data_IF_178935988596
#
_entry.id   IF_178935988596
#
_cell.length_a   1.000
_cell.length_b   1.000
_cell.length_c   1.000
_cell.angle_alpha   90.00
_cell.angle_beta   90.00
_cell.angle_gamma   90.00
#
_symmetry.space_group_name_H-M   'P 1'
#
loop_
_entity.id
_entity.type
_entity.pdbx_description
1 polymer ?
#
# COMPACT_ATOMS: atom_id res chain seq x y z
N UNK A 1 -9.15 -8.24 30.45
CA UNK A 1 -8.56 -6.90 30.19
C UNK A 1 -9.31 -6.18 31.19
N UNK A 2 -8.68 -5.09 31.62
CA UNK A 2 -8.50 -4.51 32.70
C UNK A 2 -9.76 -2.83 33.04
N UNK A 3 -10.56 -3.19 33.48
CA UNK A 3 -11.14 -2.24 34.08
C UNK A 3 -10.77 -1.51 35.25
N UNK A 4 -11.05 0.00 35.03
CA UNK A 4 -10.50 0.97 36.38
C UNK A 4 -11.55 1.14 37.03
N UNK A 5 -11.24 1.11 38.96
CA UNK A 5 -12.17 1.17 39.66
C UNK A 5 -12.43 2.53 39.81
N UNK A 6 -13.51 3.25 39.78
CA UNK A 6 -14.22 5.11 39.99
C UNK A 6 -13.30 5.36 41.10
N UNK A 7 -13.01 4.55 42.08
CA UNK A 7 -12.58 5.19 43.66
C UNK A 7 -10.91 5.49 43.74
N UNK A 8 -10.44 4.76 42.56
CA UNK A 8 -9.15 4.94 42.78
C UNK A 8 -8.20 6.46 42.54
N UNK A 9 -7.09 6.22 43.17
CA UNK A 9 -6.73 8.17 43.83
C UNK A 9 -7.57 8.92 43.65
N UNK A 10 -9.31 8.64 44.33
CA UNK A 10 -10.10 9.60 45.04
C UNK A 10 -9.88 9.51 46.49
N UNK A 11 -10.59 10.68 47.18
CA UNK A 11 -10.22 10.61 48.27
C UNK A 11 -12.01 10.44 48.69
N UNK A 12 -11.95 10.10 49.62
CA UNK A 12 -13.72 9.71 50.80
C UNK A 12 -13.58 10.13 51.64
N UNK A 13 -14.40 11.62 52.09
CA UNK A 13 -14.65 12.12 53.46
C UNK A 13 -16.11 11.61 54.08
N UNK A 14 -15.87 11.58 55.50
CA UNK A 14 -16.79 11.82 56.85
C UNK A 14 -17.61 12.77 56.50
N UNK A 15 -18.75 13.05 57.46
CA UNK A 15 -19.73 13.83 57.07
C UNK A 15 -19.19 15.18 57.71
N UNK A 16 -18.29 14.98 58.52
CA UNK A 16 -17.35 16.70 58.65
C UNK A 16 -16.43 17.18 57.86
N UNK A 17 -16.18 16.28 56.95
CA UNK A 17 -15.47 16.75 55.26
C UNK A 17 -13.70 16.49 55.90
N UNK A 18 -13.71 15.04 56.86
CA UNK A 18 -12.56 14.54 56.86
C UNK A 18 -11.84 13.66 56.10
N UNK A 19 -11.25 13.57 55.68
CA UNK A 19 -11.04 12.21 54.47
C UNK A 19 -10.66 10.76 55.36
N UNK A 20 -11.18 9.92 55.17
CA UNK A 20 -11.54 8.29 55.63
C UNK A 20 -9.77 7.66 55.76
N UNK A 21 -8.54 7.99 56.74
CA UNK A 21 -7.61 7.26 56.72
C UNK A 21 -7.68 6.06 56.91
N UNK A 22 -6.94 5.52 56.37
CA UNK A 22 -6.93 3.78 56.82
C UNK A 22 -8.58 3.25 56.12
N UNK A 23 -9.19 3.84 55.95
CA UNK A 23 -10.34 2.08 55.17
C UNK A 23 -9.85 1.61 54.38
N UNK A 24 -10.71 0.51 54.75
CA UNK A 24 -10.43 -0.82 53.89
C UNK A 24 -11.50 -0.88 52.91
N UNK A 25 -11.17 -0.85 51.21
CA UNK A 25 -12.65 -1.24 50.03
C UNK A 25 -12.10 -3.03 49.94
N UNK A 26 -13.14 -3.60 50.05
CA UNK A 26 -13.01 -5.08 49.82
C UNK A 26 -13.86 -5.49 48.61
N UNK A 27 -13.22 -6.21 47.47
CA UNK A 27 -13.60 -6.62 46.44
C UNK A 27 -13.87 -8.05 46.55
N UNK A 28 -15.50 -8.00 45.89
CA UNK A 28 -15.99 -9.82 45.61
C UNK A 28 -16.30 -9.85 44.48
N UNK A 29 -16.48 -11.10 43.77
CA UNK A 29 -17.38 -11.59 42.24
C UNK A 29 -18.75 -11.17 42.94
N UNK A 30 -19.40 -10.59 41.74
CA UNK A 30 -20.56 -10.27 42.20
C UNK A 30 -21.71 -11.19 41.87
N UNK A 31 -22.57 -10.96 43.13
CA UNK A 31 -23.55 -11.93 43.72
C UNK A 31 -22.64 -12.83 44.57
N UNK A 32 -21.62 -12.60 45.49
CA UNK A 32 -21.17 -13.25 45.78
C UNK A 32 -20.13 -12.23 47.14
N UNK A 33 -19.79 -12.86 48.23
CA UNK A 33 -18.45 -12.71 49.11
C UNK A 33 -17.21 -13.21 48.94
N UNK A 34 -17.09 -13.70 48.07
CA UNK A 34 -15.97 -14.89 47.26
C UNK A 34 -15.35 -13.63 46.96
N UNK A 35 -13.59 -13.17 47.37
CA UNK A 35 -12.56 -12.11 47.05
C UNK A 35 -12.53 -12.73 45.57
N UNK A 36 -12.64 -10.97 45.08
CA UNK A 36 -12.03 -11.06 43.38
C UNK A 36 -10.36 -10.33 43.26
N UNK A 37 -9.89 -10.82 42.51
CA UNK A 37 -8.48 -10.09 42.47
C UNK A 37 -8.62 -9.20 41.72
N UNK A 38 -7.80 -7.91 42.75
CA UNK A 38 -7.80 -6.38 41.65
C UNK A 38 -6.51 -6.30 41.98
N UNK A 39 -6.18 -5.68 40.73
CA UNK A 39 -4.56 -5.06 40.70
C UNK A 39 -4.04 -3.74 40.32
N UNK A 40 -2.77 -3.53 40.73
CA UNK A 40 -2.10 -2.01 40.98
C UNK A 40 -1.83 -1.35 39.24
N UNK A 41 -2.09 -1.85 38.34
CA UNK A 41 -1.88 -1.53 37.36
C UNK A 41 -2.43 -2.58 35.70
N UNK A 42 -2.77 -1.61 34.93
CA UNK A 42 -3.53 -2.39 33.87
C UNK A 42 -2.98 -3.74 33.11
N UNK A 43 -1.67 -3.89 33.42
CA UNK A 43 -0.75 -5.45 33.18
C UNK A 43 -0.77 -6.36 34.39
N UNK A 44 -2.53 -6.80 33.97
CA UNK A 44 -2.91 -7.33 34.70
C UNK A 44 -1.91 -8.82 35.83
N UNK A 45 -1.85 -9.19 36.29
CA UNK A 45 -1.18 -10.49 36.73
C UNK A 45 -0.74 -10.64 38.41
N UNK A 46 -0.09 -11.94 38.78
CA UNK A 46 0.31 -12.11 40.20
C UNK A 46 1.29 -10.97 40.93
N UNK A 47 2.10 -10.76 40.11
CA UNK A 47 3.23 -9.74 40.60
C UNK A 47 2.52 -8.27 40.65
N UNK A 48 1.33 -7.70 39.87
CA UNK A 48 0.70 -6.41 40.66
C UNK A 48 -0.98 -7.14 41.41
N UNK A 49 -0.63 -8.02 41.48
CA UNK A 49 -2.20 -8.19 42.77
C UNK A 49 -2.27 -7.32 43.59
N UNK A 50 -3.53 -6.40 44.18
CA UNK A 50 -3.49 -5.83 45.46
C UNK A 50 -3.77 -7.18 45.98
N UNK A 51 -3.51 -6.98 47.75
CA UNK A 51 -4.07 -7.42 48.61
C UNK A 51 -5.42 -7.12 49.08
N UNK A 52 -6.48 -7.89 49.17
CA UNK A 52 -7.88 -7.53 49.48
C UNK A 52 -8.20 -7.76 51.41
N UNK A 53 -8.86 -7.01 51.74
CA UNK A 53 -9.03 -5.58 51.44
C UNK A 53 -7.74 -4.55 50.98
N UNK A 54 -7.88 -3.66 50.23
CA UNK A 54 -7.37 -2.58 49.48
C UNK A 54 -7.64 -1.51 50.74
N UNK A 55 -6.24 -0.34 50.98
CA UNK A 55 -6.21 0.35 52.49
C UNK A 55 -6.00 1.68 51.70
N UNK A 56 -7.07 2.88 51.74
CA UNK A 56 -6.13 4.12 51.67
C UNK A 56 -4.60 4.03 52.27
N UNK A 57 -3.94 5.21 51.58
CA UNK A 57 -2.78 5.69 52.01
C UNK A 57 -3.19 7.15 53.86
N UNK A 58 -1.63 7.21 53.63
CA UNK A 58 -1.60 8.16 55.11
C UNK A 58 -2.53 9.68 55.12
N UNK A 59 -2.53 10.14 53.45
CA UNK A 59 -3.61 10.98 53.49
C UNK A 59 -4.99 10.60 52.64
N UNK A 60 -5.42 9.44 52.87
CA UNK A 60 -6.99 8.99 52.67
C UNK A 60 -7.32 8.54 51.58
N UNK A 61 -6.22 8.83 50.38
CA UNK A 61 -6.17 8.32 49.16
C UNK A 61 -6.41 6.57 49.08
N UNK A 62 -7.09 6.02 48.00
CA UNK A 62 -6.97 4.85 47.43
C UNK A 62 -5.91 4.89 46.50
N UNK A 63 -4.87 3.79 46.65
CA UNK A 63 -4.06 3.71 45.22
C UNK A 63 -4.98 3.07 44.04
N UNK A 64 -4.38 3.69 42.87
CA UNK A 64 -5.20 2.70 41.62
C UNK A 64 -5.39 1.03 41.96
N UNK A 65 -6.70 1.13 41.29
CA UNK A 65 -7.54 -0.58 41.33
C UNK A 65 -7.96 -0.38 39.87
N UNK A 66 -7.27 -2.16 39.57
CA UNK A 66 -7.69 -2.42 38.29
C UNK A 66 -8.57 -3.81 38.36
N UNK A 67 -9.13 -4.27 37.59
CA UNK A 67 -10.43 -5.55 37.74
C UNK A 67 -9.90 -6.08 36.55
N UNK A 68 -9.95 -7.38 36.49
CA UNK A 68 -10.05 -8.25 34.83
C UNK A 68 -11.44 -8.22 34.75
N UNK A 69 -11.74 -7.65 33.26
CA UNK A 69 -12.94 -7.58 32.60
C UNK A 69 -13.62 -9.44 32.53
N UNK A 70 -12.84 -10.29 32.47
CA UNK A 70 -13.40 -11.16 32.65
C UNK A 70 -14.21 -11.87 33.24
N UNK A 71 -13.85 -11.23 34.71
CA UNK A 71 -14.85 -11.35 35.96
C UNK A 71 -16.12 -10.67 35.74
N UNK A 72 -16.51 -10.01 34.82
CA UNK A 72 -17.93 -9.60 34.52
C UNK A 72 -18.61 -8.23 35.58
N UNK A 73 -18.79 -8.88 36.55
CA UNK A 73 -18.92 -8.07 37.44
C UNK A 73 -18.55 -8.14 39.04
N UNK A 74 -18.56 -6.98 39.65
CA UNK A 74 -17.94 -7.19 41.02
C UNK A 74 -19.16 -6.78 42.15
N UNK A 75 -18.67 -6.72 43.41
CA UNK A 75 -19.32 -6.56 44.61
C UNK A 75 -17.86 -5.64 45.33
N UNK A 76 -18.40 -4.65 45.96
CA UNK A 76 -17.27 -3.39 46.71
C UNK A 76 -18.28 -3.21 48.44
N UNK A 77 -17.19 -3.49 49.27
CA UNK A 77 -17.52 -3.19 50.49
C UNK A 77 -16.87 -1.73 50.94
N UNK A 78 -17.31 -1.11 51.38
CA UNK A 78 -16.07 0.38 51.90
C UNK A 78 -16.57 -0.07 53.51
N UNK A 79 -15.17 -0.25 54.32
CA UNK A 79 -15.58 0.35 55.78
C UNK A 79 -14.08 1.43 56.05
N UNK A 80 -14.45 2.32 57.00
CA UNK A 80 -13.96 2.77 58.11
C UNK A 80 -12.69 2.25 58.45
N UNK A 81 -11.44 2.74 59.22
CA UNK A 81 -10.42 2.04 60.16
C UNK A 81 -10.67 1.23 61.00
N UNK A 82 -12.11 1.37 61.65
CA UNK A 82 -12.57 0.96 62.73
C UNK A 82 -13.28 0.00 62.15
N UNK A 83 -13.94 -0.72 61.29
CA UNK A 83 -14.58 -1.54 60.23
C UNK A 83 -16.12 -1.38 60.44
N UNK A 84 -16.68 0.23 60.07
CA UNK A 84 -17.63 0.17 60.39
C UNK A 84 -18.11 0.76 58.94
N UNK A 85 -19.05 -0.15 58.32
CA UNK A 85 -19.54 -0.11 56.66
C UNK A 85 -20.07 1.22 56.64
N UNK A 86 -19.21 1.70 55.74
CA UNK A 86 -19.53 2.96 54.97
C UNK A 86 -20.63 2.90 53.77
N UNK A 87 -20.29 1.81 52.77
CA UNK A 87 -21.20 1.80 51.61
C UNK A 87 -20.83 -0.18 51.21
N UNK A 88 -21.86 -1.02 50.38
CA UNK A 88 -21.60 -1.95 50.17
C UNK A 88 -22.53 -2.25 49.09
N UNK A 89 -21.86 -2.47 47.90
CA UNK A 89 -22.61 -2.21 46.27
C UNK A 89 -22.07 -3.35 45.84
N UNK A 90 -23.54 -4.18 45.26
CA UNK A 90 -23.21 -5.72 44.33
C UNK A 90 -23.68 -4.86 42.93
N UNK A 91 -23.51 -6.14 41.73
CA UNK A 91 -23.70 -5.80 40.44
C UNK A 91 -23.32 -4.88 40.33
N UNK A 92 -21.81 -4.32 40.33
CA UNK A 92 -21.18 -3.20 39.63
C UNK A 92 -20.43 -3.96 38.33
N UNK A 93 -21.13 -3.82 36.98
CA UNK A 93 -20.14 -4.02 35.91
C UNK A 93 -18.96 -3.20 36.08
N UNK A 94 -17.84 -3.72 35.62
CA UNK A 94 -16.03 -4.07 34.87
C UNK A 94 -16.41 -3.23 33.63
N UNK A 95 -15.60 -2.43 33.24
CA UNK A 95 -16.02 -1.26 32.11
C UNK A 95 -14.55 -1.43 31.57
N UNK A 96 -14.03 -2.55 30.69
CA UNK A 96 -12.80 -1.82 30.28
C UNK A 96 -12.74 -1.30 28.85
N UNK A 97 -11.69 -0.38 28.26
CA UNK A 97 -11.35 -0.11 26.93
C UNK A 97 -11.82 -0.52 26.31
N UNK A 98 -12.57 -0.01 24.49
CA UNK A 98 -12.78 -0.71 23.79
C UNK A 98 -12.13 -1.26 23.14
N UNK A 99 -12.43 -2.21 22.32
CA UNK A 99 -11.69 -3.48 22.08
C UNK A 99 -10.91 -3.40 20.39
N UNK A 100 -9.87 -2.59 19.83
CA UNK A 100 -9.55 -2.87 18.36
C UNK A 100 -8.04 -3.41 18.76
N UNK A 101 -7.42 -4.37 18.22
CA UNK A 101 -6.53 -4.52 18.13
C UNK A 101 -5.38 -4.11 18.03
N UNK A 102 -4.44 -4.61 19.44
CA UNK A 102 -2.82 -3.76 19.05
C UNK A 102 -2.44 -4.44 20.34
N UNK A 103 -1.39 -5.55 20.12
CA UNK A 103 -0.90 -5.71 21.57
C UNK A 103 0.32 -4.93 21.69
N UNK A 104 0.64 -4.36 22.98
CA UNK A 104 1.42 -3.96 23.75
C UNK A 104 1.65 -2.45 23.86
N UNK A 105 1.31 -1.83 24.94
CA UNK A 105 1.36 -0.87 25.72
C UNK A 105 0.63 -0.77 26.75
N UNK A 106 0.82 0.22 27.94
CA UNK A 106 -0.14 0.15 29.15
C UNK A 106 -0.74 1.10 29.82
N UNK A 107 -1.22 1.75 28.81
CA UNK A 107 -1.94 2.89 28.56
C UNK A 107 -3.13 2.47 27.41
N UNK A 108 -4.58 2.52 27.92
CA UNK A 108 -5.32 2.64 26.73
C UNK A 108 -5.13 3.34 24.98
N UNK A 109 -4.50 3.16 24.32
CA UNK A 109 -4.40 3.84 23.11
C UNK A 109 -4.97 3.49 22.15
N UNK A 110 -5.89 5.03 21.91
CA UNK A 110 -6.98 4.39 20.78
C UNK A 110 -6.75 3.88 19.43
N UNK A 111 -7.45 2.60 19.47
CA UNK A 111 -7.28 1.52 18.55
C UNK A 111 -7.26 2.23 16.39
N UNK A 112 -8.04 3.75 16.96
CA UNK A 112 -7.48 4.39 15.18
C UNK A 112 -6.85 4.99 15.32
N UNK A 113 -5.94 4.93 16.20
CA UNK A 113 -4.68 6.09 16.44
C UNK A 113 -3.51 5.23 15.88
N UNK A 114 -3.87 3.91 15.85
CA UNK A 114 -2.61 2.90 15.38
C UNK A 114 -2.73 2.11 13.93
N UNK A 115 -2.30 1.53 13.30
CA UNK A 115 -2.06 1.42 11.98
C UNK A 115 -2.64 -0.14 12.13
N UNK A 116 -3.47 -0.52 11.65
CA UNK A 116 -3.78 -1.90 11.50
C UNK A 116 -3.67 -3.00 10.48
N UNK A 117 -3.60 -4.15 10.88
CA UNK A 117 -3.32 -5.27 10.11
C UNK A 117 -3.66 -4.94 8.54
N UNK A 118 -3.22 -5.29 7.58
CA UNK A 118 -3.19 -4.99 5.98
C UNK A 118 -2.95 -3.39 6.05
N UNK A 119 -2.68 -2.57 6.49
CA UNK A 119 -2.24 -0.86 6.02
C UNK A 119 -0.96 -1.11 5.83
N UNK A 120 -0.44 -0.44 4.47
CA UNK A 120 0.59 -0.04 3.96
C UNK A 120 1.64 1.28 4.25
N UNK A 121 2.46 1.45 4.26
CA UNK A 121 3.71 2.26 4.69
C UNK A 121 4.46 2.35 3.85
N UNK A 122 5.38 3.23 3.78
CA UNK A 122 6.82 3.70 3.05
C UNK A 122 7.77 3.28 4.01
N UNK A 123 8.93 3.03 4.20
CA UNK A 123 10.37 3.19 4.68
C UNK A 123 11.63 3.08 3.80
N UNK A 124 12.59 4.50 4.03
CA UNK A 124 13.95 4.08 3.41
C UNK A 124 14.64 3.19 4.02
N UNK A 125 14.68 2.03 3.36
CA UNK A 125 15.43 0.95 4.26
C UNK A 125 15.18 -0.09 3.08
N UNK A 126 15.94 -1.78 3.43
CA UNK A 126 15.50 -2.58 2.06
C UNK A 126 15.56 -3.77 3.09
N UNK A 127 15.79 -3.76 4.64
CA UNK A 127 15.53 -4.99 5.75
C UNK A 127 14.07 -5.32 5.97
N UNK A 128 13.95 -6.41 6.80
CA UNK A 128 12.71 -6.68 7.33
C UNK A 128 12.12 -5.27 8.32
N UNK A 129 11.30 -5.42 9.10
CA UNK A 129 10.70 -4.69 9.80
C UNK A 129 9.93 -5.33 10.59
N UNK A 130 10.27 -4.92 12.05
CA UNK A 130 9.08 -5.98 12.97
C UNK A 130 7.93 -4.88 13.04
N UNK A 131 6.72 -6.12 13.18
CA UNK A 131 5.87 -5.52 12.99
C UNK A 131 4.97 -5.57 11.66
N UNK A 132 6.05 -6.20 10.29
CA UNK A 132 5.39 -5.60 9.00
C UNK A 132 6.04 -6.83 8.19
N UNK A 133 5.72 -7.09 7.00
CA UNK A 133 6.25 -7.57 6.18
C UNK A 133 6.84 -6.91 5.08
N UNK A 134 7.29 -7.35 3.87
CA UNK A 134 7.32 -6.14 2.67
C UNK A 134 6.47 -7.21 1.12
N UNK A 135 5.90 -5.57 0.92
CA UNK A 135 5.28 -6.33 -0.39
C UNK A 135 6.05 -6.87 -1.73
N UNK A 136 6.64 -7.88 -1.96
CA UNK A 136 7.78 -8.32 -2.79
C UNK A 136 7.33 -9.63 -3.45
N UNK A 137 6.53 -10.37 -3.45
CA UNK A 137 5.63 -11.32 -4.14
C UNK A 137 6.23 -12.68 -3.63
N UNK A 138 6.73 -12.37 -2.26
CA UNK A 138 7.30 -13.80 -1.12
C UNK A 138 6.20 -13.82 -0.23
N UNK A 139 6.24 -15.25 -0.13
CA UNK A 139 4.74 -15.61 0.90
C UNK A 139 4.98 -15.71 2.59
N UNK A 140 4.00 -15.72 2.81
CA UNK A 140 3.56 -15.15 4.21
C UNK A 140 2.50 -16.72 4.25
N UNK A 141 2.71 -17.48 5.70
CA UNK A 141 2.17 -18.77 6.51
C UNK A 141 2.53 -18.82 7.82
N UNK A 142 1.94 -19.73 8.63
CA UNK A 142 2.26 -19.85 10.24
C UNK A 142 3.70 -20.34 10.10
N UNK A 143 3.99 -20.61 11.74
CA UNK A 143 5.49 -20.94 11.90
C UNK A 143 6.10 -21.75 11.16
N UNK A 144 4.97 -22.81 10.87
CA UNK A 144 5.86 -24.55 9.80
C UNK A 144 5.65 -24.61 8.50
N UNK A 145 4.86 -23.62 8.09
CA UNK A 145 4.74 -23.40 6.33
C UNK A 145 5.45 -23.15 5.76
N UNK A 146 6.76 -22.90 5.95
CA UNK A 146 7.60 -22.49 4.85
C UNK A 146 7.61 -21.83 4.13
N UNK A 147 6.98 -20.54 4.76
CA UNK A 147 6.64 -19.52 3.80
C UNK A 147 8.36 -18.42 3.61
N UNK A 148 8.60 -17.38 2.90
CA UNK A 148 9.72 -17.19 2.54
C UNK A 148 9.36 -15.85 2.72
N UNK A 149 8.68 -14.95 2.91
CA UNK A 149 8.81 -13.27 3.59
C UNK A 149 8.56 -14.06 5.52
N UNK A 150 7.49 -14.71 5.54
CA UNK A 150 7.32 -14.49 6.91
C UNK A 150 6.70 -16.20 7.22
N UNK A 151 7.24 -17.34 8.04
CA UNK A 151 6.51 -18.33 8.34
C UNK A 151 6.48 -18.19 9.57
N UNK A 152 5.68 -17.47 10.60
CA UNK A 152 5.68 -17.51 11.94
C UNK A 152 3.90 -17.12 12.57
N UNK A 153 3.12 -17.79 13.62
CA UNK A 153 2.05 -17.43 13.92
C UNK A 153 1.11 -16.01 13.75
N UNK A 154 2.25 -15.03 13.99
CA UNK A 154 1.73 -13.47 13.88
C UNK A 154 1.19 -13.67 12.65
N UNK A 155 1.84 -13.57 11.66
CA UNK A 155 1.13 -13.71 10.37
C UNK A 155 -0.09 -14.07 10.27
N UNK A 156 -1.22 -14.25 11.34
CA UNK A 156 -2.24 -15.02 10.80
C UNK A 156 -3.47 -14.25 10.66
N UNK A 157 -3.10 -13.47 11.26
CA UNK A 157 -4.05 -11.54 10.47
C UNK A 157 -4.31 -11.34 9.59
N UNK A 158 -2.76 -11.03 8.92
CA UNK A 158 -2.84 -10.33 7.30
C UNK A 158 -3.10 -11.35 6.88
N UNK A 159 -2.59 -13.14 6.68
CA UNK A 159 -2.87 -14.01 5.58
C UNK A 159 -4.94 -13.80 5.93
N UNK A 160 -5.25 -13.69 6.91
CA UNK A 160 -7.10 -13.47 6.93
C UNK A 160 -7.30 -12.65 6.25
N UNK A 161 -6.61 -11.61 6.07
CA UNK A 161 -7.19 -9.91 5.77
C UNK A 161 -6.81 -9.86 4.39
N UNK A 162 -6.19 -10.58 3.58
CA UNK A 162 -5.76 -10.69 2.42
C UNK A 162 -6.11 -11.56 1.79
N UNK A 163 -6.78 -12.85 2.40
CA UNK A 163 -7.53 -13.63 1.86
C UNK A 163 -9.01 -12.97 1.68
N UNK A 164 -9.48 -12.45 2.06
CA UNK A 164 -10.80 -11.97 1.98
C UNK A 164 -11.05 -10.57 1.13
N UNK A 165 -9.54 -9.61 1.24
CA UNK A 165 -9.45 -8.51 0.45
C UNK A 165 -8.25 -8.91 -1.25
N UNK A 166 -8.21 -10.02 -1.58
CA UNK A 166 -7.57 -9.72 -2.92
C UNK A 166 -7.74 -11.41 -3.21
N UNK A 167 -8.92 -11.88 -4.01
CA UNK A 167 -8.73 -13.00 -4.44
C UNK A 167 -7.75 -13.71 -5.76
N UNK A 168 -6.92 -12.47 -5.95
CA UNK A 168 -6.55 -12.55 -7.04
C UNK A 168 -4.94 -13.20 -6.71
N UNK A 169 -4.58 -13.37 -5.37
CA UNK A 169 -3.67 -13.65 -4.53
C UNK A 169 -3.38 -15.31 -4.62
N UNK A 170 -1.98 -15.70 -4.70
CA UNK A 170 -1.98 -17.04 -5.04
C UNK A 170 -2.06 -17.47 -3.66
N UNK A 171 -2.36 -18.84 -3.24
CA UNK A 171 -2.53 -20.00 -2.05
C UNK A 171 -1.90 -20.85 -2.87
N UNK A 172 -0.82 -21.19 -2.29
CA UNK A 172 0.28 -22.67 -2.41
C UNK A 172 -0.78 -23.62 -2.49
N UNK A 173 -0.86 -24.75 -3.54
CA UNK A 173 -1.89 -25.65 -3.15
C UNK A 173 -3.39 -25.50 -3.68
N UNK A 174 -3.95 -24.24 -4.18
CA UNK A 174 -5.00 -23.43 -4.46
C UNK A 174 -6.27 -23.23 -3.17
N UNK A 175 -6.61 -22.37 -3.40
CA UNK A 175 -7.49 -21.70 -2.36
C UNK A 175 -8.56 -22.77 -1.68
N UNK A 176 -8.62 -22.71 -0.73
CA UNK A 176 -9.33 -23.81 0.14
C UNK A 176 -10.83 -22.62 0.01
N UNK A 177 -11.65 -23.30 1.82
CA UNK A 177 -13.03 -23.19 1.75
C UNK A 177 -12.99 -21.57 2.56
N UNK A 178 -12.30 -21.35 3.53
CA UNK A 178 -11.93 -20.19 4.17
C UNK A 178 -10.64 -19.63 4.04
N UNK A 179 -10.10 -18.63 4.72
CA UNK A 179 -8.81 -18.40 5.01
C UNK A 179 -8.27 -19.43 6.33
N UNK A 180 -8.61 -19.69 7.23
CA UNK A 180 -8.11 -20.26 8.63
C UNK A 180 -8.02 -21.67 8.52
N UNK A 181 -8.98 -22.28 7.21
CA UNK A 181 -8.88 -23.70 7.09
C UNK A 181 -7.46 -23.63 6.24
N UNK A 182 -7.59 -22.54 5.35
CA UNK A 182 -6.01 -22.84 4.68
C UNK A 182 -4.91 -22.60 5.69
N UNK A 183 -5.15 -21.44 6.55
CA UNK A 183 -4.24 -21.41 7.48
C UNK A 183 -3.69 -22.66 8.39
N UNK A 184 -4.77 -23.10 8.77
CA UNK A 184 -4.60 -24.73 9.84
C UNK A 184 -3.83 -25.62 8.71
N UNK A 185 -4.40 -26.02 7.89
CA UNK A 185 -3.68 -26.89 6.33
C UNK A 185 -2.32 -26.24 6.12
N UNK A 186 -1.93 -24.88 7.29
CA UNK A 186 0.05 -24.75 6.91
C UNK A 186 0.29 -24.35 5.50
N UNK A 187 -0.86 -23.83 4.58
CA UNK A 187 -0.70 -22.90 3.35
C UNK A 187 -0.08 -21.42 3.10
N UNK A 188 0.68 -21.52 2.35
CA UNK A 188 1.68 -20.08 2.20
C UNK A 188 0.41 -19.50 1.34
N UNK A 189 0.62 -17.98 1.56
CA UNK A 189 -0.08 -17.14 0.43
C UNK A 189 1.47 -16.06 -0.30
N UNK A 190 1.03 -15.82 -1.36
CA UNK A 190 1.81 -14.81 -1.93
C UNK A 190 1.17 -13.19 -1.34
N UNK A 191 2.39 -12.62 -1.38
CA UNK A 191 2.04 -10.97 -0.96
C UNK A 191 1.59 -10.31 -2.43
N UNK A 192 1.14 -9.27 -2.40
CA UNK A 192 1.12 -8.61 -3.22
C UNK A 192 2.37 -7.82 -3.66
N UNK A 193 2.86 -7.72 -5.33
CA UNK A 193 4.06 -7.16 -5.89
C UNK A 193 4.08 -6.19 -6.09
N UNK A 194 4.73 -5.20 -5.27
CA UNK A 194 4.68 -3.90 -5.67
C UNK A 194 6.26 -3.04 -6.20
N UNK A 195 7.02 -4.45 -6.33
CA UNK A 195 8.67 -3.99 -6.41
C UNK A 195 8.56 -3.16 -7.88
N UNK A 196 9.39 -2.22 -8.28
CA UNK A 196 9.26 -1.35 -9.18
C UNK A 196 8.08 -0.61 -9.96
N UNK A 197 6.92 -0.90 -8.82
CA UNK A 197 5.82 0.29 -9.37
C UNK A 197 5.72 1.25 -9.06
N UNK A 198 5.15 2.06 -9.68
CA UNK A 198 4.11 3.45 -9.45
C UNK A 198 2.78 3.02 -8.71
N UNK A 199 2.53 3.74 -7.28
CA UNK A 199 1.22 3.55 -6.86
C UNK A 199 0.23 3.90 -7.68
N UNK A 200 -1.30 3.38 -7.68
CA UNK A 200 -2.06 4.19 -8.38
C UNK A 200 -3.22 3.76 -7.72
N UNK A 201 -4.25 4.56 -6.76
CA UNK A 201 -5.56 4.20 -6.38
C UNK A 201 -6.45 3.16 -7.58
N UNK A 202 -7.47 2.53 -6.82
CA UNK A 202 -8.12 1.57 -7.80
C UNK A 202 -9.02 2.75 -8.22
N UNK A 203 -9.88 2.11 -9.43
CA UNK A 203 -10.55 2.90 -10.68
C UNK A 203 -11.86 3.36 -10.02
N UNK A 204 -12.61 2.82 -8.74
CA UNK A 204 -13.57 2.48 -8.16
C UNK A 204 -13.93 3.06 -7.06
N UNK A 205 -12.58 2.95 -6.15
CA UNK A 205 -12.57 3.01 -4.64
C UNK A 205 -14.10 3.73 -3.92
N UNK A 206 -14.79 3.30 -3.96
CA UNK A 206 -16.28 3.09 -3.45
C UNK A 206 -16.98 4.48 -4.18
N UNK A 207 -16.69 4.26 -5.32
CA UNK A 207 -17.50 5.13 -6.40
C UNK A 207 -17.49 4.12 -7.62
N UNK A 208 -18.79 5.21 -8.48
CA UNK A 208 -18.57 4.48 -10.04
C UNK A 208 -16.88 4.70 -10.13
N UNK A 209 -16.79 3.92 -11.22
CA UNK A 209 -15.45 3.54 -11.60
C UNK A 209 -15.17 4.91 -12.78
N UNK A 210 -13.77 5.51 -12.39
CA UNK A 210 -13.37 7.05 -13.28
C UNK A 210 -12.95 6.63 -14.51
N UNK A 211 -12.52 5.38 -14.95
CA UNK A 211 -12.28 4.73 -16.55
C UNK A 211 -10.75 5.73 -16.78
N UNK A 212 -9.94 6.95 -15.96
CA UNK A 212 -8.58 6.59 -16.30
C UNK A 212 -7.46 6.14 -16.50
N UNK A 213 -7.78 4.90 -15.58
CA UNK A 213 -7.19 3.66 -16.13
C UNK A 213 -7.77 2.75 -15.51
N UNK A 214 -9.02 2.16 -16.65
CA UNK A 214 -9.61 1.07 -17.02
C UNK A 214 -9.53 -0.10 -16.35
N UNK A 215 -9.92 -0.57 -14.81
CA UNK A 215 -10.26 -1.96 -14.78
C UNK A 215 -8.82 -2.45 -13.65
N UNK A 216 -8.30 -1.12 -13.10
CA UNK A 216 -7.61 -0.87 -11.83
C UNK A 216 -7.97 -1.31 -10.51
N UNK A 217 -8.33 -2.72 -10.75
CA UNK A 217 -8.32 -3.03 -9.29
C UNK A 217 -7.60 -2.95 -8.00
N UNK A 218 -7.53 -4.00 -7.48
CA UNK A 218 -6.69 -4.70 -6.13
C UNK A 218 -5.58 -5.46 -7.42
N UNK A 219 -4.25 -5.35 -6.71
CA UNK A 219 -3.16 -6.34 -7.03
C UNK A 219 -3.09 -5.51 -8.75
N UNK A 220 -3.42 -4.85 -9.98
CA UNK A 220 -3.79 -4.60 -11.13
C UNK A 220 -2.35 -3.62 -11.24
N UNK A 221 -1.55 -4.42 -12.29
CA UNK A 221 0.00 -4.43 -12.58
C UNK A 221 -0.29 -3.88 -14.18
N UNK A 222 -0.05 -2.84 -14.41
CA UNK A 222 0.22 -2.03 -15.85
C UNK A 222 1.63 -1.39 -15.97
N UNK A 223 1.24 -0.72 -17.31
CA UNK A 223 2.32 0.29 -17.39
C UNK A 223 3.88 0.04 -18.41
N UNK A 224 4.69 0.65 -19.10
CA UNK A 224 5.88 0.31 -19.85
C UNK A 224 7.24 1.02 -18.93
N UNK A 225 8.09 0.46 -18.87
CA UNK A 225 9.47 0.95 -18.75
C UNK A 225 10.13 2.00 -20.00
N UNK A 226 9.99 1.25 -21.31
CA UNK A 226 10.55 1.84 -22.34
C UNK A 226 9.30 1.71 -23.15
N UNK A 227 8.98 2.56 -24.63
CA UNK A 227 8.14 2.56 -25.34
C UNK A 227 8.58 2.64 -26.91
N UNK A 228 8.82 1.82 -27.80
CA UNK A 228 8.66 2.40 -29.28
C UNK A 228 7.32 2.41 -29.62
N UNK A 229 7.44 3.82 -30.38
CA UNK A 229 6.53 4.63 -31.22
C UNK A 229 6.39 3.78 -32.46
N UNK A 230 4.63 3.22 -32.53
CA UNK A 230 3.92 2.78 -33.54
C UNK A 230 4.33 4.05 -34.76
N UNK A 231 3.61 3.58 -35.62
CA UNK A 231 3.72 4.17 -37.25
C UNK A 231 2.11 5.17 -36.29
N UNK A 232 1.02 4.66 -35.59
CA UNK A 232 -0.17 5.21 -35.30
C UNK A 232 0.35 6.21 -34.00
N UNK A 233 1.23 6.36 -33.55
CA UNK A 233 1.95 7.43 -32.88
C UNK A 233 2.75 8.58 -33.05
N UNK A 234 3.24 8.18 -34.59
CA UNK A 234 3.91 8.91 -35.08
C UNK A 234 3.17 10.39 -35.86
N UNK A 235 3.51 11.83 -35.73
CA UNK A 235 2.92 12.64 -36.09
C UNK A 235 2.95 12.30 -37.89
N UNK A 236 2.01 12.68 -38.50
CA UNK A 236 2.13 12.78 -40.01
C UNK A 236 3.10 13.72 -40.68
N UNK A 237 4.05 13.11 -41.51
CA UNK A 237 5.18 14.03 -42.05
C UNK A 237 5.84 13.60 -43.06
N UNK A 238 6.07 14.73 -43.79
CA UNK A 238 6.98 14.75 -45.04
C UNK A 238 8.26 15.12 -45.12
N UNK A 239 8.99 15.14 -46.29
CA UNK A 239 10.33 15.30 -46.16
C UNK A 239 10.20 16.05 -47.70
N UNK A 240 10.44 17.60 -47.50
CA UNK A 240 10.49 18.14 -49.08
C UNK A 240 11.44 17.84 -49.43
N UNK A 241 11.64 17.41 -50.42
CA UNK A 241 12.10 16.82 -51.89
C UNK A 241 12.48 18.32 -53.09
N UNK A 242 13.49 19.04 -53.12
CA UNK A 242 13.55 19.76 -54.30
C UNK A 242 14.62 19.46 -55.02
N UNK A 243 14.22 19.02 -56.84
CA UNK A 243 15.34 18.85 -57.79
C UNK A 243 15.08 20.67 -58.70
N UNK A 244 16.37 21.39 -58.06
CA UNK A 244 16.45 22.32 -58.94
C UNK A 244 16.23 22.51 -60.59
N UNK A 245 16.19 21.26 -61.14
CA UNK A 245 15.98 21.16 -62.46
C UNK A 245 16.94 21.24 -63.23
N UNK A 246 17.42 20.68 -64.39
CA UNK A 246 18.64 20.68 -65.17
C UNK A 246 18.23 21.00 -66.53
N UNK A 247 18.74 21.66 -67.49
CA UNK A 247 18.35 21.10 -69.40
C UNK A 247 20.08 20.84 -69.47
N UNK A 248 19.00 19.27 -70.82
CA UNK A 248 19.70 18.96 -71.71
C UNK A 248 20.07 20.06 -72.82
N UNK A 249 20.61 20.71 -72.88
CA UNK A 249 20.98 21.13 -74.05
C UNK A 249 21.07 20.72 -75.63
N UNK A 250 20.32 20.50 -76.44
CA UNK A 250 20.20 20.05 -77.71
C UNK A 250 19.99 21.13 -78.42
N UNK A 251 21.22 21.54 -79.13
CA UNK A 251 21.67 22.46 -80.32
C UNK A 251 22.74 22.49 -81.06
N UNK A 252 23.11 21.80 -82.53
CA UNK A 252 23.53 21.75 -83.31
C UNK A 252 23.82 22.98 -83.34
N UNK A 253 24.89 24.00 -82.81
CA UNK A 253 25.08 25.77 -83.13
C UNK A 253 25.51 25.63 -84.69
N UNK A 254 24.23 26.70 -85.17
CA UNK A 254 24.45 26.45 -86.51
C UNK A 254 24.88 28.26 -86.46
N UNK A 255 26.11 27.78 -87.02
CA UNK A 255 27.51 29.21 -86.84
C UNK A 255 26.71 29.25 -88.51
N UNK A 256 26.58 30.54 -88.45
CA UNK A 256 26.18 30.82 -89.82
C UNK A 256 27.95 31.12 -90.62
N UNK A 257 28.03 30.27 -91.37
CA UNK A 257 29.22 30.04 -92.24
C UNK A 257 29.16 31.22 -93.56
N UNK A 258 30.01 32.08 -93.99
CA UNK A 258 29.82 32.91 -94.78
C UNK A 258 30.23 32.30 -96.33
N UNK A 259 28.92 32.22 -97.06
CA UNK A 259 28.81 31.77 -98.45
C UNK A 259 29.65 32.55 -99.24
N UNK A 260 30.61 31.20 -100.13
CA UNK A 260 30.68 31.83 -101.57
C UNK A 260 30.51 31.41 -102.22
N UNK A 261 30.36 31.88 -103.76
CA UNK A 261 30.02 31.28 -104.98
C UNK A 261 30.92 29.80 -105.08
N UNK A 262 29.95 28.85 -104.95
CA UNK A 262 29.79 27.99 -105.56
C UNK A 262 30.15 26.59 -104.14
N UNK A 263 29.23 26.86 -103.04
CA UNK A 263 29.30 26.31 -102.00
C UNK A 263 27.64 26.11 -101.23
N UNK A 264 26.70 24.90 -101.99
CA UNK A 264 25.68 24.86 -101.02
C UNK A 264 25.65 24.74 -100.13
N UNK A 265 25.22 25.13 -98.88
CA UNK A 265 25.35 25.01 -97.51
C UNK A 265 23.86 24.45 -97.32
N UNK A 266 23.86 23.56 -97.45
CA UNK A 266 22.23 22.92 -96.70
C UNK A 266 22.47 22.55 -95.30
N UNK A 267 21.40 23.22 -95.07
CA UNK A 267 20.79 23.51 -93.33
C UNK A 267 19.30 22.39 -93.41
N UNK A 268 19.78 20.59 -92.88
CA UNK A 268 18.61 20.21 -92.40
C UNK A 268 19.56 18.88 -91.46
N UNK A 269 19.46 19.32 -90.14
CA UNK A 269 19.68 18.25 -88.95
C UNK A 269 18.48 17.16 -89.43
N UNK A 270 18.34 16.00 -89.75
CA UNK A 270 17.76 15.06 -89.53
C UNK A 270 18.36 13.95 -90.22
N UNK A 271 18.62 12.82 -89.96
CA UNK A 271 18.87 11.47 -90.63
C UNK A 271 17.54 10.90 -91.89
N UNK A 272 17.43 10.19 -92.32
CA UNK A 272 16.17 9.75 -93.28
C UNK A 272 14.82 8.71 -92.38
N UNK A 273 14.65 9.46 -90.85
CA UNK A 273 13.42 9.09 -90.49
C UNK A 273 13.05 10.70 -89.68
N UNK A 274 11.85 10.49 -89.79
CA UNK A 274 11.12 11.99 -89.35
C UNK A 274 10.29 11.32 -87.46
N UNK A 275 11.27 10.29 -87.48
CA UNK A 275 10.89 10.13 -85.99
C UNK A 275 10.97 11.15 -84.98
N UNK A 276 10.22 11.21 -83.47
CA UNK A 276 10.37 11.62 -82.69
C UNK A 276 12.19 12.03 -82.14
N UNK A 277 12.62 13.04 -82.50
CA UNK A 277 14.01 13.01 -81.62
C UNK A 277 13.91 13.03 -80.12
N UNK A 278 14.17 11.85 -79.83
CA UNK A 278 14.33 12.04 -77.92
C UNK A 278 15.54 12.41 -77.64
N UNK A 279 15.48 13.22 -76.22
CA UNK A 279 16.79 13.63 -75.51
C UNK A 279 17.14 12.31 -74.68
N UNK A 280 18.09 11.60 -74.06
CA UNK A 280 17.97 10.94 -73.28
C UNK A 280 17.87 10.71 -72.10
N UNK A 281 17.46 10.12 -71.33
CA UNK A 281 16.78 10.01 -69.82
C UNK A 281 17.85 10.00 -68.98
N UNK A 282 18.24 10.93 -68.13
CA UNK A 282 19.40 11.26 -67.07
C UNK A 282 18.07 11.64 -65.68
N UNK A 283 18.24 10.26 -64.43
CA UNK A 283 17.70 10.51 -63.63
C UNK A 283 18.85 11.05 -62.73
N UNK A 284 17.91 11.80 -61.60
CA UNK A 284 18.83 12.54 -60.95
C UNK A 284 19.53 12.19 -59.82
N UNK A 285 19.71 10.64 -59.86
CA UNK A 285 19.52 9.35 -58.96
C UNK A 285 19.47 10.34 -57.05
N UNK A 286 18.27 10.67 -56.74
CA UNK A 286 17.52 11.07 -55.75
C UNK A 286 17.02 10.13 -55.27
N UNK A 287 17.79 9.39 -54.16
CA UNK A 287 16.73 8.84 -53.19
C UNK A 287 16.66 9.15 -51.75
N UNK A 288 15.77 8.71 -51.26
CA UNK A 288 15.36 8.94 -49.56
C UNK A 288 15.36 7.86 -48.75
N UNK A 289 16.12 7.71 -47.97
CA UNK A 289 16.27 6.73 -47.01
C UNK A 289 15.47 7.17 -45.87
N UNK A 290 14.56 6.01 -44.86
CA UNK A 290 13.84 6.20 -43.78
C UNK A 290 14.74 7.12 -42.70
N UNK A 291 14.70 8.01 -41.99
CA UNK A 291 15.28 8.83 -41.16
C UNK A 291 14.73 8.28 -39.68
N UNK A 292 15.15 7.76 -38.74
CA UNK A 292 14.72 7.19 -37.39
C UNK A 292 15.53 5.79 -36.87
N UNK A 293 15.28 5.47 -35.94
CA UNK A 293 16.09 4.33 -35.69
C UNK A 293 15.18 3.29 -34.70
N UNK A 294 13.87 3.57 -34.89
CA UNK A 294 13.23 2.75 -34.01
C UNK A 294 13.08 2.25 -32.67
N UNK A 295 13.95 3.06 -32.01
CA UNK A 295 14.66 2.66 -30.52
C UNK A 295 13.43 3.17 -29.43
N UNK A 296 13.33 2.14 -28.44
CA UNK A 296 12.45 2.44 -27.63
C UNK A 296 13.12 3.70 -26.67
N UNK A 297 11.99 4.64 -25.97
CA UNK A 297 12.42 5.50 -25.33
C UNK A 297 12.15 5.20 -23.81
N UNK A 298 13.02 6.14 -22.93
CA UNK A 298 12.27 6.06 -21.60
C UNK A 298 11.23 6.72 -21.40
N UNK A 299 10.23 5.26 -20.82
CA UNK A 299 8.70 6.27 -20.54
C UNK A 299 8.37 6.64 -19.02
N UNK A 300 10.10 6.00 -18.44
CA UNK A 300 10.04 6.20 -16.65
C UNK A 300 9.98 7.60 -16.48
N UNK A 301 9.12 8.21 -15.45
CA UNK A 301 9.06 9.80 -14.94
C UNK A 301 10.68 9.59 -13.83
N UNK A 302 10.76 10.71 -13.49
CA UNK A 302 11.89 10.96 -12.34
C UNK A 302 11.49 10.12 -10.76
N UNK A 303 11.81 9.45 -10.68
CA UNK A 303 11.59 8.83 -9.32
C UNK A 303 12.68 8.07 -8.76
N UNK A 304 12.56 7.86 -7.22
CA UNK A 304 12.82 7.28 -6.36
C UNK A 304 12.62 6.30 -5.09
N UNK A 305 13.29 5.53 -5.20
CA UNK A 305 12.67 4.50 -4.16
C UNK A 305 12.37 4.26 -2.66
N UNK A 306 11.61 4.05 -2.45
CA UNK A 306 11.23 3.31 -1.29
C UNK A 306 10.47 1.95 -0.84
N UNK A 307 10.70 0.55 0.73
CA UNK A 307 10.48 0.28 0.39
C UNK A 307 8.91 0.24 0.92
N UNK A 308 8.13 -0.89 0.10
CA UNK A 308 6.51 -1.21 1.13
C UNK A 308 6.45 -1.91 1.67
N UNK A 309 5.91 -1.90 2.48
CA UNK A 309 5.70 -2.99 4.03
C UNK A 309 3.98 -3.16 4.15
N UNK A 310 3.72 -4.22 4.73
CA UNK A 310 1.84 -3.88 4.91
C UNK A 310 2.03 -4.76 6.73
N UNK A 311 1.42 -4.18 7.14
CA UNK A 311 1.13 -4.03 8.62
C UNK A 311 0.80 -5.45 9.28
N UNK A 312 1.65 -6.28 9.45
CA UNK A 312 1.01 -7.89 10.02
C UNK A 312 -0.45 -7.52 11.20
#
# INVERSE_FOLDING_TARGET
MAGFWNQSNTQIHDANGKPFIGARAYFYKGGTTTPVTVYKSYSLGSINAHPNPVQTDGNGYFPPVFFDEADGFYRERLTSAQGVIIYDVDGLPIIGPSTGGGGGGDTPVDPSSVLITGDMIMGYGAGARTGFVRANARTIGNAISGASERANSDAQALFSWLWNADPNLTVVGGRGANALADWNANKQMTLPDWRGRAIVGTDVMGNIAANIIPGAGLGWAGGEAAHTLSVGEMPNHAHPLSDPGHVHNWGNRAQGFQLSSGNVGAFAQGGPDPSALNTANSYTGITMSPVGGGQAHNNIQPSRALTIYIRL
#
